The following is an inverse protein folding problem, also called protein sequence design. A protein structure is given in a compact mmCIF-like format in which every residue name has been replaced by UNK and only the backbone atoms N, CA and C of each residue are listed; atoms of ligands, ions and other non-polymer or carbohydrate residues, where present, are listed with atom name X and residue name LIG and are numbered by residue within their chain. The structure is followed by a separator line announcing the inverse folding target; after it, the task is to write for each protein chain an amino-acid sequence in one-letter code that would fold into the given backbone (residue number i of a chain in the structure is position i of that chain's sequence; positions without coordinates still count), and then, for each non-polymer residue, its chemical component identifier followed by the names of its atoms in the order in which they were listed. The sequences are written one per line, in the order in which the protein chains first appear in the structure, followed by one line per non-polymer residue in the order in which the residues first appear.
data_IF_454473379268
#
_entry.id   IF_454473379268
#
_cell.length_a   1.000
_cell.length_b   1.000
_cell.length_c   1.000
_cell.angle_alpha   90.00
_cell.angle_beta   90.00
_cell.angle_gamma   90.00
#
_symmetry.space_group_name_H-M   'P 1'
#
loop_
_entity.id
_entity.type
_entity.pdbx_description
1 polymer ?
#
# COMPACT_ATOMS: atom_id res chain seq x y z
N UNK A 1 -11.38 18.08 -12.04
CA UNK A 1 -9.91 19.46 -11.51
C UNK A 1 -9.06 18.91 -13.29
N UNK A 2 -9.11 17.94 -13.40
CA UNK A 2 -7.97 17.34 -14.31
C UNK A 2 -8.28 18.24 -15.73
N UNK A 3 -9.57 17.96 -16.03
CA UNK A 3 -9.93 18.38 -17.43
C UNK A 3 -9.61 20.45 -17.40
N UNK A 4 -9.84 20.82 -16.46
CA UNK A 4 -9.58 22.21 -16.15
C UNK A 4 -7.96 22.39 -15.93
N UNK A 5 -7.08 21.74 -15.62
CA UNK A 5 -5.51 21.97 -15.46
C UNK A 5 -5.20 21.82 -17.42
N UNK A 6 -6.02 20.60 -17.88
CA UNK A 6 -5.72 20.09 -19.37
C UNK A 6 -6.17 21.29 -20.16
N UNK A 7 -7.51 22.02 -19.66
CA UNK A 7 -8.01 23.55 -20.51
C UNK A 7 -6.54 24.52 -20.66
N UNK A 8 -6.65 24.56 -19.40
CA UNK A 8 -5.50 26.00 -18.98
C UNK A 8 -4.05 25.45 -19.70
N UNK A 9 -3.67 24.14 -19.62
CA UNK A 9 -2.43 23.56 -20.02
C UNK A 9 -2.41 22.46 -21.51
N UNK A 10 -2.53 22.65 -22.59
CA UNK A 10 -2.91 21.60 -23.37
C UNK A 10 -1.74 19.96 -24.12
N UNK A 11 -0.56 21.53 -23.99
CA UNK A 11 0.48 20.62 -24.10
C UNK A 11 1.17 19.78 -23.22
N UNK A 12 0.53 19.57 -22.24
CA UNK A 12 0.48 18.41 -20.97
C UNK A 12 -0.38 16.99 -21.66
N UNK A 13 -1.26 17.18 -21.97
CA UNK A 13 -2.38 15.92 -22.94
C UNK A 13 -1.12 14.88 -23.03
N UNK A 14 -0.28 14.87 -24.07
CA UNK A 14 0.67 13.95 -24.65
C UNK A 14 1.67 13.14 -23.81
N UNK A 15 2.19 13.85 -22.47
CA UNK A 15 2.64 13.14 -21.79
C UNK A 15 1.82 12.64 -20.52
N UNK A 16 0.58 13.13 -19.93
CA UNK A 16 -0.05 12.50 -19.14
C UNK A 16 -0.84 11.82 -19.53
N UNK A 17 -1.31 11.25 -20.90
CA UNK A 17 -2.16 10.35 -21.80
C UNK A 17 -0.88 8.80 -21.19
N UNK A 18 -1.78 7.76 -21.29
CA UNK A 18 -1.29 6.39 -21.01
C UNK A 18 -0.55 6.18 -19.68
N UNK A 19 -0.02 5.74 -20.02
CA UNK A 19 0.84 5.59 -18.28
C UNK A 19 1.42 6.90 -17.59
N UNK A 20 1.79 8.26 -18.37
CA UNK A 20 1.92 9.48 -18.01
C UNK A 20 1.44 9.45 -16.51
N UNK A 21 -0.33 9.89 -16.61
CA UNK A 21 -0.48 9.86 -14.80
C UNK A 21 0.01 8.83 -13.79
N UNK A 22 0.38 7.74 -13.87
CA UNK A 22 0.82 6.76 -13.04
C UNK A 22 2.10 6.91 -12.36
N UNK A 23 2.60 6.89 -13.38
CA UNK A 23 4.54 7.48 -13.37
C UNK A 23 4.50 8.80 -12.63
N UNK A 24 3.61 9.93 -13.14
CA UNK A 24 3.55 11.13 -12.44
C UNK A 24 3.14 11.21 -10.77
N UNK A 25 2.19 10.27 -10.50
CA UNK A 25 1.65 10.22 -9.60
C UNK A 25 2.33 9.19 -8.15
N UNK A 26 3.10 8.55 -8.94
CA UNK A 26 4.18 7.94 -8.11
C UNK A 26 5.49 9.00 -7.84
N UNK A 27 5.81 10.14 -8.32
CA UNK A 27 6.64 11.02 -8.20
C UNK A 27 5.94 12.17 -7.37
N UNK A 28 4.79 11.99 -6.77
CA UNK A 28 4.39 13.01 -5.31
C UNK A 28 5.66 13.31 -4.71
N UNK A 29 6.68 12.53 -4.35
CA UNK A 29 8.19 12.46 -3.54
C UNK A 29 8.79 12.46 -4.91
N UNK A 30 10.45 13.54 -4.33
CA UNK A 30 11.09 12.89 -5.56
C UNK A 30 11.41 11.37 -5.66
N UNK A 31 11.49 10.54 -6.81
CA UNK A 31 11.80 9.38 -6.87
C UNK A 31 12.69 8.79 -7.86
N UNK A 32 13.33 7.86 -8.38
CA UNK A 32 14.37 7.27 -8.95
C UNK A 32 13.30 6.10 -10.13
N UNK A 33 14.01 6.26 -11.13
CA UNK A 33 13.15 5.27 -12.05
C UNK A 33 12.86 3.54 -11.25
N UNK A 34 13.92 3.81 -10.70
CA UNK A 34 13.39 2.43 -9.87
C UNK A 34 12.71 2.37 -8.80
N UNK A 35 12.26 3.46 -8.25
CA UNK A 35 11.32 3.26 -7.36
C UNK A 35 9.92 3.45 -8.07
N UNK A 36 10.08 4.58 -8.83
CA UNK A 36 8.83 4.37 -9.88
C UNK A 36 8.47 3.03 -10.68
N UNK A 37 9.32 2.25 -11.20
CA UNK A 37 9.08 0.70 -12.06
C UNK A 37 8.32 -0.18 -10.78
N UNK A 38 8.81 0.12 -9.77
CA UNK A 38 8.77 -0.75 -8.46
C UNK A 38 7.19 -0.26 -8.05
N UNK A 39 6.37 1.00 -8.18
CA UNK A 39 5.34 1.15 -7.90
C UNK A 39 4.36 1.05 -8.48
N UNK A 40 4.70 1.97 -10.18
CA UNK A 40 3.78 1.47 -10.98
C UNK A 40 4.10 -0.01 -11.68
N UNK A 41 4.92 -0.67 -11.73
CA UNK A 41 4.87 -1.98 -12.87
C UNK A 41 5.29 -1.62 -14.10
N UNK A 42 5.50 -0.31 -14.49
CA UNK A 42 6.18 -0.25 -15.69
C UNK A 42 7.62 -0.03 -15.84
N UNK A 43 8.09 -0.72 -17.01
CA UNK A 43 9.37 -0.90 -17.73
C UNK A 43 9.75 0.54 -17.75
N UNK A 44 11.34 0.13 -17.31
CA UNK A 44 12.30 1.49 -16.40
C UNK A 44 12.31 1.90 -18.15
N UNK A 45 12.49 1.37 -18.97
CA UNK A 45 12.53 2.25 -20.36
C UNK A 45 11.53 3.19 -21.16
N UNK A 46 10.23 2.44 -20.70
CA UNK A 46 8.83 3.35 -20.85
C UNK A 46 8.75 4.63 -20.06
N UNK A 47 9.05 4.59 -18.56
CA UNK A 47 9.33 5.24 -17.57
C UNK A 47 10.44 6.60 -17.98
N UNK A 48 11.75 5.99 -17.99
CA UNK A 48 12.76 7.31 -19.07
C UNK A 48 12.23 7.81 -20.14
N UNK A 49 11.77 7.10 -20.75
CA UNK A 49 11.18 8.10 -22.53
C UNK A 49 10.47 9.18 -21.62
N UNK A 50 9.26 8.48 -21.33
CA UNK A 50 7.84 9.14 -20.77
C UNK A 50 8.67 10.74 -19.72
N UNK A 51 9.61 10.36 -19.09
CA UNK A 51 10.41 11.51 -18.13
C UNK A 51 11.48 12.46 -18.97
N UNK A 52 11.98 12.01 -20.05
CA UNK A 52 12.19 13.01 -20.98
C UNK A 52 11.56 13.89 -21.89
N UNK A 53 10.42 13.38 -22.36
CA UNK A 53 9.40 14.06 -23.02
C UNK A 53 8.59 15.07 -21.76
N UNK A 54 9.14 15.06 -20.31
CA UNK A 54 8.06 15.77 -19.61
C UNK A 54 9.13 17.12 -19.45
N UNK A 55 10.44 16.14 -19.07
CA UNK A 55 11.52 17.45 -19.26
C UNK A 55 11.70 18.08 -20.15
N UNK A 56 11.53 18.03 -21.16
CA UNK A 56 11.42 18.66 -22.67
C UNK A 56 10.48 19.86 -22.40
N UNK A 57 9.14 19.74 -21.45
CA UNK A 57 8.08 20.35 -21.21
C UNK A 57 8.35 21.24 -19.99
N UNK A 58 9.31 21.14 -19.55
CA UNK A 58 9.45 21.95 -18.21
C UNK A 58 8.89 21.08 -16.81
N UNK A 59 8.16 19.69 -17.21
CA UNK A 59 7.12 19.59 -15.98
C UNK A 59 7.78 18.62 -14.80
N UNK A 60 9.00 17.97 -15.07
CA UNK A 60 9.93 17.62 -14.22
C UNK A 60 11.41 17.81 -14.22
N UNK A 61 11.84 18.05 -13.15
CA UNK A 61 13.45 18.36 -13.03
C UNK A 61 13.89 17.16 -13.01
N UNK A 62 15.09 16.97 -13.01
CA UNK A 62 16.02 15.66 -12.79
C UNK A 62 17.10 16.17 -11.71
N UNK A 63 17.06 15.09 -10.67
CA UNK A 63 18.33 15.71 -9.50
C UNK A 63 19.15 14.44 -9.55
N UNK A 64 20.31 15.01 -8.94
CA UNK A 64 21.76 14.16 -9.22
C UNK A 64 20.79 12.53 -9.38
N UNK A 65 20.01 11.38 -9.21
CA UNK A 65 19.41 10.14 -9.28
C UNK A 65 18.06 10.43 -8.96
N UNK A 66 17.37 11.31 -8.62
CA UNK A 66 15.88 11.45 -8.70
C UNK A 66 15.26 12.75 -9.09
N UNK A 67 14.17 12.64 -9.81
CA UNK A 67 13.01 13.09 -11.15
C UNK A 67 12.18 13.75 -9.63
N UNK A 68 11.44 14.91 -9.94
CA UNK A 68 10.69 15.70 -8.85
C UNK A 68 10.07 16.30 -10.17
N UNK A 69 8.78 16.22 -9.70
CA UNK A 69 7.51 17.58 -10.26
C UNK A 69 8.27 19.01 -9.98
N UNK A 70 7.78 19.50 -10.96
CA UNK A 70 8.40 21.20 -11.10
C UNK A 70 7.28 21.82 -10.84
N UNK A 71 6.93 22.30 -9.83
CA UNK A 71 5.60 22.71 -9.00
C UNK A 71 5.64 24.26 -9.61
N UNK A 72 7.04 24.99 -9.25
CA UNK A 72 7.24 26.38 -9.28
C UNK A 72 7.05 26.60 -11.08
N UNK A 73 6.98 25.47 -12.27
CA UNK A 73 6.44 25.90 -13.41
C UNK A 73 4.75 25.80 -13.54
N UNK A 74 4.69 24.79 -12.71
CA UNK A 74 3.14 23.76 -12.84
C UNK A 74 2.10 23.81 -11.81
N UNK A 75 2.05 24.87 -11.11
CA UNK A 75 1.45 25.40 -10.01
C UNK A 75 -0.21 24.86 -9.91
N UNK A 76 -0.23 23.70 -9.01
CA UNK A 76 -1.50 23.03 -8.94
C UNK A 76 -1.65 21.26 -9.38
N UNK A 77 -0.33 21.06 -9.57
CA UNK A 77 -0.22 19.85 -10.50
C UNK A 77 0.16 19.00 -9.85
N UNK A 78 0.36 19.05 -8.43
CA UNK A 78 0.95 17.74 -7.81
C UNK A 78 -0.48 17.85 -6.38
N UNK A 79 -1.18 18.97 -6.58
CA UNK A 79 -2.28 18.33 -5.84
C UNK A 79 -3.21 18.06 -7.03
N UNK A 80 -3.72 17.86 -8.24
CA UNK A 80 -4.20 17.64 -8.89
C UNK A 80 -3.87 15.76 -8.64
N UNK A 81 -3.12 15.40 -8.86
CA UNK A 81 -1.99 14.55 -9.31
C UNK A 81 -2.57 13.71 -7.52
N UNK A 82 -1.97 13.72 -6.72
CA UNK A 82 -2.56 13.90 -5.59
C UNK A 82 -3.98 13.27 -5.09
N UNK A 83 -4.83 14.32 -5.65
CA UNK A 83 -6.26 14.23 -5.87
C UNK A 83 -6.84 12.81 -6.53
N UNK A 84 -6.45 12.70 -8.11
CA UNK A 84 -6.23 11.68 -8.91
C UNK A 84 -5.64 10.64 -8.01
N UNK A 85 -4.49 10.34 -7.12
CA UNK A 85 -3.95 9.46 -6.38
C UNK A 85 -5.21 8.81 -5.38
N UNK A 86 -5.93 9.67 -4.62
CA UNK A 86 -6.81 9.63 -4.02
C UNK A 86 -8.05 9.09 -4.35
N UNK A 87 -8.56 9.44 -5.75
CA UNK A 87 -9.59 9.02 -5.99
C UNK A 87 -9.21 7.87 -6.86
N UNK A 88 -8.37 7.30 -7.19
CA UNK A 88 -7.95 5.88 -8.06
C UNK A 88 -7.60 4.65 -6.77
N UNK A 89 -7.44 5.37 -5.45
CA UNK A 89 -7.32 4.46 -4.49
C UNK A 89 -8.74 4.08 -4.05
N UNK A 90 -9.84 5.20 -4.40
CA UNK A 90 -10.87 4.85 -3.42
C UNK A 90 -11.90 4.16 -4.73
N UNK A 91 -11.76 3.23 -5.51
CA UNK A 91 -12.50 2.84 -6.39
C UNK A 91 -12.18 1.94 -7.39
N UNK A 92 -12.21 0.58 -7.78
CA UNK A 92 -11.36 0.18 -8.61
C UNK A 92 -12.98 -0.97 -9.27
N UNK A 93 -13.13 -1.05 -10.62
CA UNK A 93 -14.05 -1.92 -11.21
C UNK A 93 -13.68 -3.31 -10.98
N UNK A 94 -12.90 -3.72 -10.82
CA UNK A 94 -13.10 -5.38 -10.22
C UNK A 94 -13.66 -5.73 -8.94
N UNK A 95 -13.80 -4.56 -7.64
CA UNK A 95 -14.37 -5.03 -6.56
C UNK A 95 -15.43 -3.96 -6.15
N UNK A 96 -16.97 -4.46 -5.25
CA UNK A 96 -17.90 -3.73 -4.86
C UNK A 96 -17.36 -2.37 -4.99
N UNK A 97 -18.57 -1.42 -5.01
CA UNK A 97 -17.97 0.13 -4.62
C UNK A 97 -18.53 0.16 -3.42
N UNK A 98 -18.81 -0.32 -1.79
CA UNK A 98 -19.13 -0.47 -0.80
C UNK A 98 -17.36 -1.03 -0.11
N UNK A 99 -16.55 -1.32 -1.37
CA UNK A 99 -15.23 -1.68 -0.75
C UNK A 99 -14.02 -0.74 -0.17
N UNK A 100 -13.24 -1.34 0.82
CA UNK A 100 -12.58 -0.36 1.39
C UNK A 100 -11.29 -0.84 1.29
N UNK A 101 -10.83 0.30 -0.14
CA UNK A 101 -8.58 -0.56 -0.58
C UNK A 101 -7.73 0.39 0.29
N UNK A 102 -7.11 -0.73 0.54
CA UNK A 102 -5.59 -0.36 1.45
C UNK A 102 -4.69 0.03 0.73
N UNK A 103 -4.61 -1.17 -0.61
CA UNK A 103 -3.40 -1.04 -1.15
C UNK A 103 -3.67 -1.71 -2.77
N UNK A 104 -3.04 -0.40 -3.74
CA UNK A 104 -3.48 -1.17 -4.87
C UNK A 104 -2.44 -0.88 -5.77
N UNK A 105 -2.12 -1.69 -6.44
CA UNK A 105 -1.33 -1.99 -8.12
C UNK A 105 -2.29 -2.29 -9.52
N UNK A 106 -1.96 -2.21 -10.53
CA UNK A 106 -2.32 -2.13 -11.89
C UNK A 106 -3.40 -3.59 -11.82
N UNK A 107 -2.26 -4.29 -11.35
CA UNK A 107 -3.10 -5.80 -11.09
C UNK A 107 -3.05 -6.26 -10.11
N UNK A 108 -2.70 -5.93 -8.98
CA UNK A 108 -2.79 -6.43 -7.44
C UNK A 108 -4.11 -5.20 -6.56
N UNK A 109 -5.09 -5.96 -6.11
CA UNK A 109 -5.21 -5.01 -4.78
C UNK A 109 -5.87 -5.60 -3.83
N UNK A 110 -5.48 -5.09 -2.66
CA UNK A 110 -5.58 -5.53 -1.01
C UNK A 110 -7.21 -4.61 -0.58
N UNK A 111 -8.02 -5.34 -0.41
CA UNK A 111 -9.48 -4.30 0.08
C UNK A 111 -10.22 -5.56 1.13
N UNK A 112 -11.11 -4.64 1.56
CA UNK A 112 -11.94 -5.14 2.82
C UNK A 112 -13.71 -4.92 2.21
N UNK A 113 -14.56 -5.94 2.63
CA UNK A 113 -15.72 -5.88 2.20
C UNK A 113 -16.37 -6.54 3.72
N UNK A 114 -17.74 -6.29 3.67
CA UNK A 114 -18.78 -7.11 4.56
C UNK A 114 -19.56 -8.05 3.97
N UNK A 115 -19.52 -7.73 2.51
CA UNK A 115 -20.24 -8.80 1.76
C UNK A 115 -19.24 -10.08 1.53
N UNK A 116 -19.72 -11.70 1.52
CA UNK A 116 -18.93 -12.28 1.60
C UNK A 116 -18.20 -12.36 -0.52
N UNK A 117 -17.13 -12.70 -0.94
CA UNK A 117 -17.01 -12.37 -2.24
C UNK A 117 -16.67 -13.88 -2.11
N UNK A 118 -16.45 -13.75 -3.80
CA UNK A 118 -15.44 -14.94 -4.06
C UNK A 118 -13.93 -14.84 -4.73
N UNK A 119 -13.00 -13.79 -3.71
CA UNK A 119 -12.05 -13.70 -3.98
C UNK A 119 -11.24 -14.54 -2.52
N UNK A 120 -9.36 -14.43 -2.94
CA UNK A 120 -8.78 -15.00 -1.61
C UNK A 120 -8.42 -14.08 -0.69
N UNK A 121 -9.45 -15.04 0.32
CA UNK A 121 -9.40 -14.33 1.53
C UNK A 121 -7.45 -13.95 2.26
N UNK A 122 -6.77 -12.41 2.81
CA UNK A 122 -5.57 -12.44 3.34
C UNK A 122 -6.36 -11.80 4.51
N UNK A 123 -4.70 -11.51 5.19
CA UNK A 123 -4.77 -10.47 6.12
C UNK A 123 -5.02 -11.14 7.58
N UNK A 124 -6.66 -10.54 7.77
CA UNK A 124 -6.43 -11.02 9.46
C UNK A 124 -7.99 -11.79 9.23
N UNK A 125 -8.28 -12.18 7.72
CA UNK A 125 -9.56 -13.08 7.23
C UNK A 125 -8.57 -14.53 6.75
N UNK A 126 -7.30 -13.99 6.48
CA UNK A 126 -6.55 -15.44 6.20
C UNK A 126 -6.04 -16.12 7.45
N UNK A 127 -5.83 -15.26 8.49
CA UNK A 127 -5.28 -15.97 9.84
C UNK A 127 -5.94 -17.09 10.06
N UNK A 128 -7.29 -17.32 10.06
CA UNK A 128 -7.95 -18.34 10.79
C UNK A 128 -7.56 -20.06 10.29
N UNK A 129 -6.82 -19.41 8.70
CA UNK A 129 -6.56 -20.94 8.01
C UNK A 129 -4.75 -21.27 9.22
N UNK A 130 -4.55 -20.54 9.70
CA UNK A 130 -3.33 -20.63 10.57
C UNK A 130 -3.06 -20.26 11.81
N UNK A 131 -4.84 -21.04 12.51
CA UNK A 131 -5.03 -21.33 13.80
C UNK A 131 -5.18 -20.07 14.55
N UNK A 132 -4.99 -19.01 14.03
CA UNK A 132 -5.55 -17.64 14.83
C UNK A 132 -6.87 -17.18 14.10
N UNK A 133 -8.03 -17.52 14.91
CA UNK A 133 -9.16 -16.74 14.05
C UNK A 133 -9.73 -15.32 14.75
N UNK A 134 -10.14 -14.60 14.04
CA UNK A 134 -10.16 -13.02 14.06
C UNK A 134 -12.07 -12.95 13.82
N UNK A 135 -12.90 -13.10 14.66
CA UNK A 135 -14.14 -12.84 14.03
C UNK A 135 -14.69 -11.32 13.59
N UNK A 136 -14.66 -10.99 12.22
CA UNK A 136 -14.91 -9.84 11.77
C UNK A 136 -15.88 -9.80 11.03
N UNK A 137 -17.10 -8.95 11.64
CA UNK A 137 -18.62 -8.42 10.50
C UNK A 137 -17.10 -8.36 8.69
N UNK A 138 -16.26 -7.94 8.83
CA UNK A 138 -15.20 -7.44 7.54
C UNK A 138 -14.64 -8.25 7.57
N UNK A 139 -14.30 -8.87 5.88
CA UNK A 139 -13.80 -9.87 5.56
C UNK A 139 -12.49 -9.12 4.45
N UNK A 140 -11.53 -9.59 4.97
CA UNK A 140 -10.30 -8.90 4.13
C UNK A 140 -9.85 -9.71 2.56
N UNK A 141 -9.38 -9.41 1.44
CA UNK A 141 -9.36 -9.43 0.73
C UNK A 141 -8.22 -9.49 -0.83
N UNK A 142 -7.68 -10.13 -1.27
CA UNK A 142 -6.83 -10.18 -2.30
C UNK A 142 -7.24 -10.48 -3.75
N UNK A 143 -6.81 -9.40 -4.70
CA UNK A 143 -6.88 -10.15 -6.31
C UNK A 143 -5.76 -9.93 -6.96
N UNK A 144 -5.22 -10.37 -8.17
CA UNK A 144 -6.27 -11.12 -8.47
C UNK A 144 -5.91 -12.71 -7.35
N UNK A 145 -7.09 -13.82 -7.99
CA UNK A 145 -7.00 -14.94 -7.40
C UNK A 145 -5.20 -15.96 -7.66
N UNK A 146 -5.26 -15.81 -6.41
CA UNK A 146 -3.67 -16.86 -6.80
C UNK A 146 -3.71 -17.27 -4.73
N UNK A 147 -2.31 -18.38 -4.86
CA UNK A 147 -1.58 -18.53 -3.69
C UNK A 147 -1.35 -17.54 -2.56
N UNK A 148 -1.81 -17.21 -1.81
CA UNK A 148 -0.71 -15.96 -0.80
C UNK A 148 0.37 -16.94 -0.12
N UNK A 149 1.19 -16.64 -0.04
CA UNK A 149 2.45 -16.87 0.68
C UNK A 149 1.79 -16.36 2.29
N UNK A 150 2.76 -16.80 3.57
CA UNK A 150 2.64 -16.29 4.64
C UNK A 150 2.95 -14.81 4.90
N UNK A 151 4.17 -14.81 4.32
CA UNK A 151 4.89 -13.53 4.00
C UNK A 151 3.69 -12.13 3.50
N UNK A 152 3.21 -12.63 2.47
CA UNK A 152 2.08 -11.63 1.39
C UNK A 152 0.97 -11.00 2.50
N UNK A 153 0.86 -12.52 2.85
CA UNK A 153 -0.53 -12.45 4.30
C UNK A 153 0.22 -11.47 5.37
N UNK A 154 0.94 -11.18 5.58
CA UNK A 154 1.55 -10.44 6.71
C UNK A 154 1.85 -9.21 6.26
N UNK A 155 2.41 -8.93 4.87
CA UNK A 155 2.38 -8.08 4.46
C UNK A 155 1.52 -6.83 4.32
N UNK A 156 -0.31 -7.55 3.78
CA UNK A 156 -1.09 -7.30 3.63
C UNK A 156 -2.15 -6.95 4.82
N UNK A 157 -1.61 -7.27 5.82
CA UNK A 157 -1.74 -6.94 7.37
C UNK A 157 -1.93 -5.27 7.44
N UNK A 158 -0.04 -5.17 7.12
CA UNK A 158 0.53 -4.60 7.66
C UNK A 158 0.05 -3.21 6.56
N UNK A 159 -0.52 -3.12 5.30
CA UNK A 159 -0.88 -2.21 4.40
C UNK A 159 -2.46 -1.77 5.02
N UNK A 160 -2.87 -2.39 5.88
CA UNK A 160 -4.44 -2.33 6.34
C UNK A 160 -3.72 -1.27 7.97
N UNK A 161 -3.02 -2.03 8.66
CA UNK A 161 -2.98 -1.09 9.88
C UNK A 161 -1.91 0.54 9.50
N UNK A 162 -1.29 0.19 8.65
CA UNK A 162 -0.59 1.48 8.14
C UNK A 162 -1.87 2.74 7.83
N UNK A 163 -3.06 2.29 7.02
CA UNK A 163 -4.02 3.15 6.91
C UNK A 163 -5.00 3.19 8.25
N UNK A 164 -5.23 2.15 8.70
CA UNK A 164 -6.19 1.93 10.09
C UNK A 164 -5.64 1.57 11.29
N UNK A 165 -5.17 2.00 12.22
CA UNK A 165 -4.42 1.80 13.50
C UNK A 165 -5.81 1.53 14.39
N UNK A 166 -5.58 0.05 14.55
CA UNK A 166 -6.10 -0.56 15.54
C UNK A 166 -5.86 -1.54 16.34
N UNK A 167 -5.32 -0.96 17.59
CA UNK A 167 -4.66 -2.03 18.73
C UNK A 167 -5.09 -3.20 18.48
N UNK A 168 -6.35 -3.89 18.39
CA UNK A 168 -6.41 -5.12 17.92
C UNK A 168 -5.81 -5.90 17.09
N UNK A 169 -5.40 -4.93 15.46
CA UNK A 169 -5.10 -5.71 14.16
C UNK A 169 -3.52 -5.96 14.75
N UNK A 170 -2.82 -4.74 15.75
CA UNK A 170 -1.76 -4.66 16.13
C UNK A 170 -1.24 -6.54 16.69
N UNK A 171 -1.94 -6.49 17.42
CA UNK A 171 -2.25 -7.95 18.98
C UNK A 171 -2.31 -9.21 17.67
N UNK A 172 -3.15 -9.21 16.61
CA UNK A 172 -3.33 -10.03 15.78
C UNK A 172 -1.94 -10.14 14.52
N UNK A 173 -1.59 -9.28 14.30
CA UNK A 173 -0.32 -8.84 13.82
C UNK A 173 1.08 -9.84 14.40
N UNK A 174 1.46 -9.11 15.95
CA UNK A 174 2.06 -9.80 16.31
C UNK A 174 1.93 -11.13 16.58
N UNK A 175 1.20 -11.52 16.86
CA UNK A 175 0.93 -13.24 17.03
C UNK A 175 0.97 -14.17 15.71
N UNK A 176 0.58 -13.61 14.75
CA UNK A 176 0.95 -14.25 13.34
C UNK A 176 2.58 -14.29 12.99
N UNK A 177 2.94 -12.73 13.42
CA UNK A 177 4.41 -12.58 12.94
C UNK A 177 5.33 -13.16 13.65
N UNK A 178 5.10 -13.55 15.29
CA UNK A 178 5.50 -14.48 16.67
C UNK A 178 5.45 -16.31 15.81
N UNK A 179 4.67 -16.39 15.74
CA UNK A 179 4.14 -17.81 15.30
C UNK A 179 5.13 -18.37 14.63
N UNK A 180 5.55 -17.24 13.21
CA UNK A 180 6.48 -17.53 11.97
C UNK A 180 6.88 -16.60 11.72
N UNK A 181 8.44 -16.04 13.16
CA UNK A 181 8.85 -14.94 12.72
C UNK A 181 10.05 -15.24 12.10
N UNK A 182 11.10 -16.94 12.35
CA UNK A 182 11.53 -17.56 11.26
C UNK A 182 11.43 -17.57 9.94
N UNK A 183 10.26 -17.51 9.31
CA UNK A 183 9.77 -17.76 7.44
C UNK A 183 9.94 -16.30 7.14
N UNK A 184 10.02 -14.81 8.19
CA UNK A 184 9.95 -13.79 7.39
C UNK A 184 10.97 -12.90 7.58
N UNK A 185 11.13 -12.50 6.11
CA UNK A 185 12.11 -11.74 5.71
C UNK A 185 11.92 -10.42 5.75
N UNK A 186 10.59 -9.62 6.31
CA UNK A 186 10.28 -8.57 6.26
C UNK A 186 11.07 -7.32 7.36
N UNK A 187 11.59 -6.41 6.27
CA UNK A 187 11.99 -5.05 7.22
C UNK A 187 11.02 -3.88 7.08
N UNK A 188 9.96 -3.45 8.52
CA UNK A 188 8.71 -3.16 8.66
C UNK A 188 8.88 -2.43 9.74
N UNK A 189 8.77 -0.70 9.91
CA UNK A 189 8.68 -0.24 11.05
C UNK A 189 7.71 -0.75 12.23
N UNK A 190 6.55 -1.25 12.05
CA UNK A 190 5.45 -1.87 12.51
C UNK A 190 5.67 -2.86 13.35
N UNK A 191 7.14 -3.68 12.39
CA UNK A 191 7.07 -5.50 12.98
C UNK A 191 8.75 -5.04 14.02
N UNK A 192 9.23 -4.19 13.79
CA UNK A 192 9.94 -3.38 14.41
C UNK A 192 9.71 -3.10 15.70
N UNK A 193 8.84 -2.38 15.88
CA UNK A 193 7.73 -1.91 17.67
C UNK A 193 7.08 -2.98 17.92
N UNK A 194 6.95 -4.42 17.04
CA UNK A 194 6.12 -5.08 17.42
C UNK A 194 7.21 -5.98 18.46
N UNK A 195 8.51 -6.26 17.34
CA UNK A 195 9.51 -7.11 18.58
C UNK A 195 10.33 -6.29 19.39
N UNK A 196 10.21 -4.98 19.65
CA UNK A 196 10.86 -4.26 20.67
C UNK A 196 9.84 -4.85 22.26
N UNK A 197 8.43 -4.90 22.14
CA UNK A 197 7.36 -5.23 23.02
C UNK A 197 7.40 -6.42 23.02
N UNK A 198 8.07 -7.40 21.99
CA UNK A 198 8.36 -9.06 22.72
C UNK A 198 9.60 -9.01 23.04
N UNK A 199 10.33 -8.22 22.97
CA UNK A 199 11.70 -8.32 24.20
C UNK A 199 11.41 -7.36 25.12
N UNK A 200 10.17 -7.17 25.48
CA UNK A 200 9.91 -6.68 27.06
C UNK A 200 9.95 -4.92 27.04
N UNK A 201 10.30 -3.97 25.95
CA UNK A 201 10.41 -2.87 25.99
C UNK A 201 8.67 -2.36 25.47
N UNK A 202 8.71 -0.86 25.46
CA UNK A 202 7.41 -0.60 25.53
C UNK A 202 7.31 0.71 24.23
N UNK A 203 6.34 1.06 23.04
CA UNK A 203 6.10 2.00 21.95
C UNK A 203 4.64 2.37 22.22
N UNK A 204 4.58 3.67 22.33
CA UNK A 204 3.89 4.43 22.43
C UNK A 204 2.60 4.23 21.51
N UNK A 205 1.03 3.80 21.88
CA UNK A 205 0.46 3.74 20.80
C UNK A 205 0.10 1.96 20.29
N UNK A 206 1.17 1.13 20.88
CA UNK A 206 0.90 -0.38 20.70
C UNK A 206 0.25 -0.95 21.94
N UNK A 207 -0.21 -2.11 21.94
CA UNK A 207 -0.44 -2.98 22.90
C UNK A 207 0.71 -3.35 24.04
N UNK A 208 0.46 -3.96 24.61
CA UNK A 208 1.15 -3.80 26.10
C UNK A 208 1.81 -5.65 25.66
N UNK A 209 3.05 -6.00 26.17
CA UNK A 209 3.55 -7.52 26.31
C UNK A 209 2.26 -8.36 26.86
N UNK A 210 1.91 -7.96 27.59
CA UNK A 210 0.98 -8.63 28.64
C UNK A 210 -0.37 -8.81 27.65
N UNK A 211 -1.04 -7.84 26.96
CA UNK A 211 -1.69 -8.13 26.52
C UNK A 211 -1.74 -9.13 24.76
N UNK A 212 -0.77 -9.16 24.07
CA UNK A 212 -0.15 -9.85 23.18
C UNK A 212 -0.14 -11.28 23.88
N UNK A 213 1.08 -11.47 25.16
CA UNK A 213 1.08 -13.13 25.88
C UNK A 213 -0.46 -12.98 26.08
N UNK A 214 -0.99 -12.58 26.55
CA UNK A 214 -2.83 -13.14 27.37
C UNK A 214 -3.65 -13.79 25.84
N UNK A 215 -3.49 -13.20 24.78
CA UNK A 215 -3.97 -13.62 23.60
C UNK A 215 -3.23 -14.57 22.93
N UNK A 216 -1.82 -15.01 22.99
CA UNK A 216 -1.29 -15.55 22.92
C UNK A 216 -1.43 -17.31 23.30
N UNK A 217 -1.60 -17.03 24.53
CA UNK A 217 -1.91 -18.38 25.38
C UNK A 217 -3.16 -19.08 24.69
N UNK A 218 -4.35 -18.03 24.68
CA UNK A 218 -6.01 -18.89 23.79
C UNK A 218 -5.16 -19.10 22.31
N UNK A 219 -4.45 -19.09 21.60
CA UNK A 219 -3.63 -19.56 20.30
C UNK A 219 -2.51 -20.95 20.49
N UNK A 220 -1.91 -21.06 21.83
CA UNK A 220 -0.90 -21.59 22.10
C UNK A 220 0.38 -21.36 20.88
N UNK A 221 0.52 -19.50 21.19
CA UNK A 221 1.53 -19.38 20.37
C UNK A 221 2.55 -19.04 21.50
N UNK A 222 3.66 -19.15 21.41
CA UNK A 222 4.91 -19.29 22.31
C UNK A 222 5.60 -17.24 21.69
N UNK A 223 5.19 -16.52 22.24
CA UNK A 223 5.84 -14.90 22.72
C UNK A 223 6.88 -14.65 23.03
#
# INVERSE_FOLDING_TARGET
MLLQLLSKIPNLIPVLEGPGIPIFTAMLKPSTIEEISSETGYRKTAIYKRLQEARKRSLVRKKITTFEINDKMWAGLKETLDEIRKSELKTDKRIPASAIIYYKKNDEIVFSSKEDLDAVKTAFSAYQDYGIGLLTITHFYYLPKKNLTKENILTHSLYIVEKDVDTRYLIFIALFYAKYKKEFKINHPILANINTILEGGEVKGYPKYQEIKDRAEVYNIEV
#
